data_IF_243783122878
#
_entry.id   IF_243783122878
#
_cell.length_a   1.000
_cell.length_b   1.000
_cell.length_c   1.000
_cell.angle_alpha   90.00
_cell.angle_beta   90.00
_cell.angle_gamma   90.00
#
_symmetry.space_group_name_H-M   'P 1'
#
loop_
_entity.id
_entity.type
_entity.pdbx_description
1 polymer ?
#
# COMPACT_ATOMS: atom_id res chain seq x y z
N UNK A 1 -53.75 -18.56 -58.25
CA UNK A 1 -52.87 -17.39 -57.45
C UNK A 1 -54.04 -17.10 -56.56
N UNK A 2 -54.29 -17.28 -55.19
CA UNK A 2 -55.00 -16.65 -54.25
C UNK A 2 -54.67 -16.54 -53.35
N UNK A 3 -54.48 -15.22 -52.32
CA UNK A 3 -54.32 -15.10 -50.78
C UNK A 3 -53.38 -15.65 -49.76
N UNK A 4 -52.56 -14.26 -49.38
CA UNK A 4 -51.57 -13.98 -48.44
C UNK A 4 -52.46 -14.28 -46.93
N UNK A 5 -51.98 -14.64 -45.63
CA UNK A 5 -52.34 -13.78 -44.53
C UNK A 5 -52.29 -15.61 -43.35
N UNK A 6 -51.70 -15.59 -42.25
CA UNK A 6 -50.94 -14.87 -41.50
C UNK A 6 -51.11 -15.72 -40.32
N UNK A 7 -49.31 -15.50 -39.20
CA UNK A 7 -49.34 -15.59 -37.84
C UNK A 7 -48.88 -17.05 -37.51
N UNK A 8 -47.86 -16.63 -36.40
CA UNK A 8 -47.18 -16.83 -35.39
C UNK A 8 -47.13 -18.60 -34.81
N UNK A 9 -46.07 -18.89 -34.56
CA UNK A 9 -45.62 -19.11 -32.92
C UNK A 9 -43.76 -19.51 -33.09
N UNK A 10 -43.19 -18.49 -31.94
CA UNK A 10 -42.32 -18.39 -31.40
C UNK A 10 -42.02 -19.54 -30.09
N UNK A 11 -40.54 -20.18 -30.27
CA UNK A 11 -40.36 -20.95 -28.93
C UNK A 11 -38.39 -21.23 -28.95
N UNK A 12 -37.70 -20.14 -28.54
CA UNK A 12 -37.32 -20.20 -27.21
C UNK A 12 -36.01 -21.88 -28.13
N UNK A 13 -34.66 -21.31 -28.07
CA UNK A 13 -33.48 -22.40 -28.14
C UNK A 13 -32.41 -20.95 -28.01
N UNK A 14 -32.71 -19.62 -27.17
CA UNK A 14 -31.41 -19.09 -26.57
C UNK A 14 -31.65 -18.76 -25.11
N UNK A 15 -30.94 -19.82 -24.58
CA UNK A 15 -31.30 -19.93 -22.78
C UNK A 15 -29.94 -20.81 -22.31
N UNK A 16 -28.77 -21.08 -23.22
CA UNK A 16 -28.25 -21.94 -22.66
C UNK A 16 -26.97 -21.70 -22.74
N UNK A 17 -26.41 -20.50 -22.93
CA UNK A 17 -24.35 -20.15 -23.14
C UNK A 17 -24.51 -18.95 -22.18
N UNK A 18 -25.22 -18.66 -20.81
CA UNK A 18 -24.56 -17.79 -20.20
C UNK A 18 -24.91 -18.45 -18.76
N UNK A 19 -23.81 -19.03 -18.71
CA UNK A 19 -23.06 -20.14 -17.06
C UNK A 19 -22.06 -19.78 -17.07
N UNK A 20 -21.13 -18.85 -18.09
CA UNK A 20 -19.99 -18.32 -17.85
C UNK A 20 -19.76 -16.45 -17.72
N UNK A 21 -20.53 -16.01 -17.54
CA UNK A 21 -20.09 -14.91 -17.32
C UNK A 21 -19.26 -14.68 -16.10
N UNK A 22 -17.91 -14.31 -16.09
CA UNK A 22 -16.86 -13.95 -15.39
C UNK A 22 -17.28 -12.79 -14.50
N UNK A 23 -16.59 -13.45 -13.42
CA UNK A 23 -16.65 -12.57 -11.82
C UNK A 23 -15.71 -10.85 -11.94
N UNK A 24 -15.03 -10.99 -13.09
CA UNK A 24 -14.63 -9.89 -13.94
C UNK A 24 -15.51 -9.08 -14.75
N UNK A 25 -16.49 -8.59 -14.86
CA UNK A 25 -16.48 -8.07 -16.00
C UNK A 25 -17.50 -6.85 -15.23
N UNK A 26 -17.44 -6.37 -14.22
CA UNK A 26 -17.08 -5.04 -13.27
C UNK A 26 -15.99 -4.52 -12.51
N UNK A 27 -14.88 -5.29 -12.64
CA UNK A 27 -14.20 -4.83 -11.69
C UNK A 27 -13.85 -3.43 -11.90
N UNK A 28 -13.40 -2.48 -10.69
CA UNK A 28 -12.40 -1.29 -10.79
C UNK A 28 -11.49 -1.11 -10.65
N UNK A 29 -10.62 -0.06 -11.30
CA UNK A 29 -9.20 -0.33 -10.86
C UNK A 29 -9.09 1.44 -10.68
N UNK A 30 -8.39 1.50 -9.56
CA UNK A 30 -8.13 3.24 -9.14
C UNK A 30 -6.82 2.54 -8.58
N UNK A 31 -5.72 3.86 -8.75
CA UNK A 31 -5.00 4.18 -8.25
C UNK A 31 -4.90 5.22 -6.93
N UNK A 32 -4.15 4.53 -5.72
CA UNK A 32 -4.07 6.10 -4.91
C UNK A 32 -2.62 5.89 -4.39
N UNK A 33 -2.03 7.23 -3.53
CA UNK A 33 -0.91 7.05 -2.95
C UNK A 33 -1.00 7.49 -1.35
N UNK A 34 -0.41 6.86 -0.57
CA UNK A 34 -0.70 7.31 0.85
C UNK A 34 0.65 7.96 1.33
N UNK A 35 0.81 8.72 2.29
CA UNK A 35 1.81 8.85 2.90
C UNK A 35 1.97 8.72 4.42
N UNK A 36 3.24 8.10 5.09
CA UNK A 36 3.22 7.79 6.28
C UNK A 36 4.50 8.35 7.03
N UNK A 37 4.32 8.91 7.88
CA UNK A 37 5.61 9.65 9.02
C UNK A 37 5.87 9.03 10.17
N UNK A 38 7.24 9.02 10.23
CA UNK A 38 7.91 8.63 11.15
C UNK A 38 8.86 9.49 11.74
N UNK A 39 8.79 10.52 12.93
CA UNK A 39 9.57 11.13 13.71
C UNK A 39 10.21 10.41 15.00
N UNK A 40 11.73 10.37 14.53
CA UNK A 40 12.69 9.91 14.90
C UNK A 40 13.21 11.49 15.56
N UNK A 41 13.00 11.51 17.33
CA UNK A 41 13.96 11.87 17.61
C UNK A 41 14.39 11.01 19.18
N UNK A 42 15.69 11.22 18.91
CA UNK A 42 16.77 10.60 20.04
C UNK A 42 17.81 11.22 20.24
N UNK A 43 18.64 10.64 21.46
CA UNK A 43 19.52 11.09 22.43
C UNK A 43 20.65 9.80 21.65
N UNK A 44 20.30 8.75 21.45
CA UNK A 44 20.71 7.68 21.39
C UNK A 44 21.06 7.51 19.80
N UNK A 45 22.05 6.47 19.58
CA UNK A 45 22.67 6.27 18.09
C UNK A 45 21.85 5.05 17.52
N UNK A 46 20.13 4.78 18.34
CA UNK A 46 19.45 3.85 17.76
C UNK A 46 18.00 4.48 18.15
N UNK A 47 17.11 4.10 16.76
CA UNK A 47 15.94 4.28 17.79
C UNK A 47 14.71 3.57 16.90
N UNK A 48 13.84 2.69 17.55
CA UNK A 48 12.72 1.58 17.09
C UNK A 48 11.32 2.47 17.55
N UNK A 49 10.79 2.28 16.25
CA UNK A 49 9.23 3.28 15.96
C UNK A 49 8.20 2.27 15.61
N UNK A 50 7.33 2.47 15.92
CA UNK A 50 6.15 1.55 15.91
C UNK A 50 4.44 2.39 15.37
N UNK A 51 3.76 1.82 14.74
CA UNK A 51 2.79 2.95 14.16
C UNK A 51 1.91 1.86 13.65
N UNK A 52 0.64 2.07 14.24
CA UNK A 52 -0.66 1.38 14.18
C UNK A 52 -1.60 2.07 12.76
N UNK A 53 -1.58 1.73 11.81
CA UNK A 53 -2.11 2.53 10.12
C UNK A 53 -3.95 1.63 10.08
N UNK A 54 -4.83 2.63 10.22
CA UNK A 54 -5.50 1.93 9.20
C UNK A 54 -6.02 2.55 8.20
N UNK A 55 -5.97 1.68 7.07
CA UNK A 55 -5.87 2.63 5.69
C UNK A 55 -7.04 2.84 5.71
N UNK A 56 -8.30 2.16 5.85
CA UNK A 56 -9.60 2.74 5.65
C UNK A 56 -10.18 3.87 6.34
N UNK A 57 -9.00 4.28 7.04
CA UNK A 57 -9.65 5.84 8.06
C UNK A 57 -8.57 7.11 7.57
N UNK A 58 -7.63 6.13 6.89
CA UNK A 58 -6.58 7.37 6.07
C UNK A 58 -6.90 7.18 4.40
N UNK A 59 -7.34 6.27 3.85
CA UNK A 59 -8.01 6.25 2.48
C UNK A 59 -9.12 6.54 1.75
N UNK A 60 -10.07 7.53 1.38
CA UNK A 60 -11.05 7.79 1.21
C UNK A 60 -11.63 6.10 0.06
N UNK A 61 -10.39 5.74 -0.54
CA UNK A 61 -11.03 4.51 -1.30
C UNK A 61 -10.80 3.31 -1.08
N UNK A 62 -10.30 3.62 -0.06
CA UNK A 62 -10.08 1.75 0.61
C UNK A 62 -11.36 1.83 1.42
N UNK A 63 -11.85 3.00 2.15
CA UNK A 63 -12.91 2.82 2.81
C UNK A 63 -14.24 2.74 2.11
N UNK A 64 -14.35 3.23 0.95
CA UNK A 64 -15.18 2.98 0.11
C UNK A 64 -15.31 1.78 -0.42
N UNK A 65 -14.23 1.00 -1.17
CA UNK A 65 -14.27 -0.11 -1.58
C UNK A 65 -14.50 -1.07 -0.46
N UNK A 66 -13.69 -1.43 0.78
CA UNK A 66 -14.17 -1.99 2.26
C UNK A 66 -13.69 -3.59 1.64
N UNK A 67 -14.48 -4.53 1.99
CA UNK A 67 -14.74 -5.91 2.08
C UNK A 67 -15.13 -6.43 0.42
N UNK A 68 -14.87 -5.25 -0.78
CA UNK A 68 -14.84 -5.28 -1.80
C UNK A 68 -13.66 -5.58 -3.04
N UNK A 69 -13.08 -5.06 -2.48
CA UNK A 69 -11.40 -4.98 -2.12
C UNK A 69 -11.11 -6.24 -2.94
N UNK A 70 -10.84 -6.66 -4.53
CA UNK A 70 -10.02 -8.04 -4.85
C UNK A 70 -8.85 -8.30 -4.02
N UNK A 71 -8.16 -6.80 -4.87
CA UNK A 71 -6.63 -6.90 -4.80
C UNK A 71 -6.22 -5.37 -4.26
N UNK A 72 -4.76 -5.35 -4.09
CA UNK A 72 -3.85 -4.34 -3.72
C UNK A 72 -2.69 -4.31 -4.67
N UNK A 73 -2.21 -3.57 -5.40
CA UNK A 73 -0.87 -4.30 -5.77
C UNK A 73 -0.16 -2.79 -5.64
N UNK A 74 1.14 -2.61 -4.94
CA UNK A 74 1.78 -1.63 -4.47
C UNK A 74 2.84 -1.23 -6.02
N UNK A 75 2.78 -0.22 -6.47
CA UNK A 75 3.50 0.11 -7.76
C UNK A 75 4.90 0.86 -7.39
N UNK A 76 5.00 1.35 -6.20
CA UNK A 76 6.20 1.88 -6.02
C UNK A 76 6.21 2.39 -4.62
N UNK A 77 7.39 2.85 -3.80
CA UNK A 77 7.95 3.20 -2.74
C UNK A 77 8.55 4.29 -3.03
N UNK A 78 8.61 5.02 -2.50
CA UNK A 78 9.31 6.47 -2.32
C UNK A 78 9.26 6.91 -0.80
N UNK A 79 10.79 7.65 -0.46
CA UNK A 79 11.37 8.41 0.85
C UNK A 79 11.74 9.25 0.56
N UNK A 80 11.79 10.17 1.69
CA UNK A 80 12.57 11.01 2.15
C UNK A 80 12.55 11.80 3.14
N UNK A 81 13.27 13.13 3.84
CA UNK A 81 13.21 13.49 5.16
C UNK A 81 12.37 15.09 4.68
N UNK A 82 11.07 15.14 5.69
CA UNK A 82 10.54 16.27 5.87
C UNK A 82 11.11 17.52 6.57
N UNK A 83 11.94 16.89 7.57
CA UNK A 83 12.95 18.11 8.25
C UNK A 83 14.20 17.39 8.95
N UNK A 84 14.79 17.72 9.00
CA UNK A 84 16.24 17.33 9.44
C UNK A 84 17.23 18.34 9.89
N UNK A 85 17.23 18.23 11.60
CA UNK A 85 18.00 18.93 12.46
C UNK A 85 19.61 17.65 12.64
N UNK A 86 20.69 18.31 11.94
CA UNK A 86 22.02 17.86 12.02
C UNK A 86 23.18 18.47 11.26
N UNK A 87 24.33 17.60 11.47
CA UNK A 87 25.43 17.71 10.76
C UNK A 87 25.22 17.86 9.28
N UNK A 88 26.45 17.94 7.95
CA UNK A 88 26.30 17.45 7.14
C UNK A 88 26.73 16.00 6.71
N UNK A 89 27.42 15.61 8.14
CA UNK A 89 28.31 14.43 8.02
C UNK A 89 27.21 13.29 8.56
N UNK A 90 25.98 13.66 8.96
CA UNK A 90 24.92 12.46 9.95
C UNK A 90 24.48 11.86 8.89
N UNK A 91 24.52 11.02 9.41
CA UNK A 91 23.89 10.00 8.56
C UNK A 91 23.14 8.25 8.98
N UNK A 92 22.32 7.43 8.31
CA UNK A 92 21.57 6.25 8.61
C UNK A 92 22.68 5.42 8.07
N UNK A 93 23.20 4.96 9.18
CA UNK A 93 23.91 3.43 9.36
C UNK A 93 23.05 2.48 8.44
N UNK A 94 22.11 2.23 9.44
CA UNK A 94 20.44 1.40 8.57
C UNK A 94 19.68 2.16 8.98
N UNK A 95 18.93 1.80 8.10
CA UNK A 95 17.32 1.88 8.34
C UNK A 95 16.25 0.66 7.76
N UNK A 96 15.58 0.15 8.48
CA UNK A 96 15.18 -1.36 8.37
C UNK A 96 13.52 -0.52 8.28
N UNK A 97 12.35 -1.05 7.37
CA UNK A 97 11.29 -1.02 7.64
C UNK A 97 10.49 -2.08 7.36
N UNK A 98 10.04 -2.80 8.40
CA UNK A 98 8.96 -3.86 8.32
C UNK A 98 7.70 -3.85 8.17
N UNK A 99 6.39 -4.39 7.91
CA UNK A 99 4.90 -4.04 7.77
C UNK A 99 4.64 -5.62 8.99
N UNK A 100 3.79 -5.77 9.60
CA UNK A 100 3.66 -6.95 10.05
C UNK A 100 1.63 -6.90 10.85
N UNK A 101 1.46 -7.90 11.03
CA UNK A 101 -0.33 -8.07 11.72
C UNK A 101 -0.70 -6.72 12.42
N UNK A 102 -1.77 -6.10 12.51
CA UNK A 102 -2.19 -5.05 13.63
C UNK A 102 -1.47 -5.34 15.37
N UNK A 103 -1.55 -6.44 15.71
CA UNK A 103 -0.98 -6.92 17.12
C UNK A 103 0.48 -7.44 17.12
N UNK A 104 1.18 -6.35 15.98
CA UNK A 104 2.58 -6.58 15.78
C UNK A 104 3.38 -7.85 15.29
N UNK A 105 2.66 -9.21 15.18
CA UNK A 105 3.28 -10.52 15.11
C UNK A 105 3.05 -10.76 13.24
N UNK A 106 4.32 -11.40 12.94
CA UNK A 106 4.61 -12.12 11.84
C UNK A 106 5.33 -10.98 10.92
N UNK A 107 5.73 -10.17 11.63
CA UNK A 107 6.16 -8.68 11.04
C UNK A 107 7.45 -9.29 9.37
N UNK A 108 7.68 -8.80 8.32
CA UNK A 108 8.20 -8.87 7.24
C UNK A 108 9.00 -7.79 6.59
N UNK A 109 10.36 -7.38 6.43
CA UNK A 109 11.03 -6.31 6.28
C UNK A 109 10.62 -5.71 4.22
N UNK A 110 10.54 -5.22 4.38
CA UNK A 110 9.62 -4.08 3.27
C UNK A 110 11.23 -3.72 2.88
N UNK A 111 11.50 -2.73 3.54
CA UNK A 111 12.88 -1.92 3.08
C UNK A 111 14.03 -2.50 3.98
N UNK A 112 15.19 -2.37 3.58
CA UNK A 112 16.63 -2.26 4.19
C UNK A 112 17.48 -1.56 3.75
N UNK A 113 18.34 -0.15 4.40
CA UNK A 113 19.05 0.45 3.62
C UNK A 113 20.14 0.73 4.17
N UNK A 114 21.40 1.01 3.88
CA UNK A 114 22.46 1.39 4.43
C UNK A 114 23.14 2.37 4.02
N UNK A 115 24.24 2.97 4.96
CA UNK A 115 24.92 3.87 4.96
C UNK A 115 24.50 5.22 3.83
N UNK A 116 23.06 5.71 4.24
CA UNK A 116 22.49 6.87 3.61
C UNK A 116 22.82 8.53 4.57
N UNK A 117 23.06 9.02 3.74
CA UNK A 117 23.19 10.56 3.94
C UNK A 117 21.93 11.16 4.05
N UNK A 118 22.10 12.36 5.36
CA UNK A 118 20.64 12.31 5.70
C UNK A 118 20.57 13.46 4.96
N UNK A 119 21.47 13.98 5.26
CA UNK A 119 21.19 16.15 4.08
C UNK A 119 21.06 15.60 2.79
N UNK A 120 21.28 14.59 2.10
CA UNK A 120 20.54 14.27 0.44
C UNK A 120 18.92 14.20 0.52
N UNK A 121 18.74 13.54 1.55
CA UNK A 121 17.26 13.03 1.70
C UNK A 121 16.48 14.36 1.56
N UNK A 122 16.71 15.60 2.27
CA UNK A 122 16.05 16.56 2.97
C UNK A 122 15.22 16.84 1.79
N UNK A 123 13.91 17.02 1.86
CA UNK A 123 12.92 17.58 0.75
C UNK A 123 12.98 16.94 -0.65
N UNK A 124 13.67 15.61 -1.11
CA UNK A 124 14.22 14.81 -2.03
C UNK A 124 13.72 13.57 -1.70
N UNK A 125 12.39 13.22 -2.38
CA UNK A 125 11.68 11.51 -3.05
C UNK A 125 13.08 10.81 -3.88
N UNK A 126 13.14 9.64 -2.91
CA UNK A 126 14.40 8.74 -3.76
C UNK A 126 13.29 7.25 -3.52
N UNK A 127 13.10 6.53 -5.00
CA UNK A 127 12.76 5.48 -5.12
C UNK A 127 13.24 4.62 -4.52
N UNK A 128 12.57 3.44 -3.28
CA UNK A 128 13.21 2.59 -2.76
C UNK A 128 13.12 1.19 -3.33
N UNK A 129 14.15 0.47 -3.30
CA UNK A 129 14.30 -0.91 -3.49
C UNK A 129 13.56 -1.73 -2.55
N UNK A 130 11.89 -1.88 -3.20
CA UNK A 130 10.79 -3.11 -2.28
C UNK A 130 11.31 -4.11 -2.28
N UNK A 131 11.58 -5.19 -0.58
CA UNK A 131 11.39 -6.51 -1.15
C UNK A 131 9.83 -7.07 -1.14
N UNK A 132 10.19 -8.07 -2.13
CA UNK A 132 8.46 -9.22 -2.32
C UNK A 132 7.85 -9.49 -1.24
N UNK A 133 8.40 -9.59 -0.41
CA UNK A 133 7.73 -10.50 1.13
C UNK A 133 6.88 -9.30 1.88
N UNK A 134 8.02 -8.58 2.43
CA UNK A 134 7.35 -6.79 2.70
C UNK A 134 6.11 -6.77 2.03
N UNK A 135 6.01 -6.42 0.72
CA UNK A 135 5.05 -5.94 0.03
C UNK A 135 4.20 -6.82 -0.19
N UNK A 136 4.35 -8.00 -0.43
CA UNK A 136 2.96 -8.78 -0.52
C UNK A 136 2.08 -8.82 1.16
N UNK A 137 3.04 -9.00 2.02
CA UNK A 137 2.19 -8.83 2.97
C UNK A 137 1.49 -7.31 3.72
N UNK A 138 1.74 -6.05 3.34
CA UNK A 138 1.61 -5.17 2.87
C UNK A 138 -0.02 -5.06 2.49
N UNK A 139 0.08 -5.44 1.06
CA UNK A 139 -0.99 -6.27 -0.16
C UNK A 139 -2.18 -6.87 0.82
N UNK A 140 -1.44 -8.53 1.55
CA UNK A 140 -2.76 -9.13 2.10
C UNK A 140 -3.43 -8.16 3.04
N UNK A 141 -3.02 -7.21 3.43
CA UNK A 141 -3.44 -6.62 4.97
C UNK A 141 -4.26 -5.74 4.57
N UNK A 142 -4.09 -4.82 3.32
CA UNK A 142 -4.72 -4.45 3.11
C UNK A 142 -5.81 -4.75 2.13
N UNK A 143 -5.81 -5.63 1.45
CA UNK A 143 -6.97 -6.16 0.94
C UNK A 143 -7.90 -6.60 1.80
N UNK A 144 -7.70 -7.25 3.19
CA UNK A 144 -8.68 -7.63 4.59
C UNK A 144 -9.06 -6.98 5.08
N UNK A 145 -10.23 -6.68 5.47
CA UNK A 145 -11.11 -5.89 6.52
C UNK A 145 -10.25 -6.25 7.68
N UNK A 146 -9.62 -5.23 8.68
CA UNK A 146 -9.83 -3.94 8.90
C UNK A 146 -8.98 -3.53 7.85
N UNK A 147 -8.32 -3.62 7.59
CA UNK A 147 -7.17 -2.77 6.41
C UNK A 147 -6.03 -2.07 7.52
N UNK A 148 -5.76 -2.71 7.98
CA UNK A 148 -5.03 -2.17 9.32
C UNK A 148 -3.66 -3.21 9.30
N UNK A 149 -3.10 -2.50 9.62
CA UNK A 149 -1.30 -2.90 9.56
C UNK A 149 -0.14 -2.19 10.42
N UNK A 150 0.38 -2.87 11.29
CA UNK A 150 1.66 -2.22 11.71
C UNK A 150 2.93 -1.82 11.15
N UNK A 151 3.57 -1.07 10.99
CA UNK A 151 4.56 -0.42 10.85
C UNK A 151 5.46 -0.39 11.83
N UNK A 152 7.21 -0.99 11.55
CA UNK A 152 8.17 -0.96 12.62
C UNK A 152 9.26 -0.43 11.69
N UNK A 153 9.53 0.94 12.07
CA UNK A 153 10.92 1.29 12.02
C UNK A 153 12.08 1.41 12.45
N UNK A 154 13.10 0.27 12.38
CA UNK A 154 14.82 0.66 12.96
C UNK A 154 15.06 1.44 12.01
N UNK A 155 15.65 2.23 12.83
CA UNK A 155 17.25 3.08 12.25
C UNK A 155 18.23 3.14 13.27
N UNK A 156 19.41 3.41 12.39
CA UNK A 156 20.74 3.75 13.66
C UNK A 156 21.54 5.26 12.85
N UNK A 157 21.79 5.37 13.78
CA UNK A 157 22.35 6.57 12.90
C UNK A 157 23.73 6.89 13.79
N UNK A 158 25.21 7.36 12.72
CA UNK A 158 26.30 7.54 13.11
C UNK A 158 26.75 9.10 14.23
N UNK A 159 25.66 9.81 14.27
CA UNK A 159 25.87 11.02 15.43
C UNK A 159 24.28 11.21 15.97
N UNK A 160 24.77 11.77 17.21
CA UNK A 160 23.09 12.11 18.02
C UNK A 160 23.80 13.80 18.15
N UNK A 161 22.63 14.42 18.58
CA UNK A 161 21.01 14.00 18.56
C UNK A 161 20.71 13.82 17.31
N UNK A 162 19.64 12.59 17.15
CA UNK A 162 18.19 12.70 15.82
C UNK A 162 17.45 13.66 16.06
N UNK A 163 17.05 14.23 15.07
CA UNK A 163 15.70 14.54 14.73
C UNK A 163 15.87 14.86 13.36
N UNK A 164 14.85 14.46 12.68
CA UNK A 164 14.15 14.24 11.61
C UNK A 164 12.78 13.61 11.78
N UNK A 165 11.77 14.20 10.41
CA UNK A 165 10.86 13.00 10.41
C UNK A 165 11.30 12.59 8.75
N UNK A 166 11.29 11.19 8.69
CA UNK A 166 11.06 10.53 7.70
C UNK A 166 9.47 10.27 6.91
N UNK A 167 9.59 10.45 5.23
CA UNK A 167 8.41 9.96 4.79
C UNK A 167 8.45 9.16 4.00
N UNK A 168 7.28 7.84 4.05
CA UNK A 168 7.42 6.97 3.14
C UNK A 168 5.87 6.63 2.05
N UNK A 169 6.20 7.30 0.84
CA UNK A 169 4.82 7.10 0.41
C UNK A 169 4.48 6.30 -0.77
N UNK A 170 3.66 5.70 -0.46
CA UNK A 170 3.39 4.43 -1.27
C UNK A 170 2.29 4.30 -2.26
N UNK A 171 2.95 4.16 -3.41
CA UNK A 171 1.77 4.15 -4.58
C UNK A 171 0.96 2.59 -4.51
N UNK A 172 -0.20 2.60 -4.82
CA UNK A 172 -0.58 1.22 -4.95
C UNK A 172 -2.28 1.09 -5.88
N UNK A 173 -2.48 -0.04 -6.64
CA UNK A 173 -3.74 -0.11 -7.57
C UNK A 173 -4.13 -0.84 -6.88
N UNK A 174 -5.75 -0.48 -6.63
CA UNK A 174 -6.81 -1.25 -6.06
C UNK A 174 -7.41 -1.74 -6.94
N UNK A 175 -7.82 -3.14 -7.11
CA UNK A 175 -8.92 -3.44 -7.61
C UNK A 175 -10.18 -4.19 -7.11
N UNK A 176 -11.14 -3.60 -7.12
CA UNK A 176 -12.55 -3.79 -6.59
C UNK A 176 -13.37 -4.24 -7.20
N UNK A 177 -14.14 -5.19 -6.83
CA UNK A 177 -16.17 -5.56 -7.80
C UNK A 177 -17.07 -4.82 -6.75
N UNK A 178 -17.59 -3.80 -7.28
CA UNK A 178 -18.87 -2.96 -6.52
C UNK A 178 -20.27 -3.70 -6.58
N UNK A 179 -20.35 -4.68 -7.03
CA UNK A 179 -21.42 -5.60 -7.24
C UNK A 179 -21.62 -7.08 -6.58
N UNK A 180 -20.10 -6.86 -5.57
CA UNK A 180 -20.16 -8.28 -4.58
C UNK A 180 -20.34 -7.91 -3.89
#
# INVERSE_FOLDING_TARGET
MKKFKILTVVVLSGFLLLQACDDDLFDVSETFTFEHEFVVYSEETSAELTSLVNLSQEQDLINQYGSKIKSIEVQGVKYWLKSFTGSEEQMMNTLQLQVANPDGSDAKTMVQLENIALHQLLNSPVDLPINTEGVSKLEDLVEVAPHSLMYFLDVSINEVPADFTIVFEITAKMTANPLN
#
